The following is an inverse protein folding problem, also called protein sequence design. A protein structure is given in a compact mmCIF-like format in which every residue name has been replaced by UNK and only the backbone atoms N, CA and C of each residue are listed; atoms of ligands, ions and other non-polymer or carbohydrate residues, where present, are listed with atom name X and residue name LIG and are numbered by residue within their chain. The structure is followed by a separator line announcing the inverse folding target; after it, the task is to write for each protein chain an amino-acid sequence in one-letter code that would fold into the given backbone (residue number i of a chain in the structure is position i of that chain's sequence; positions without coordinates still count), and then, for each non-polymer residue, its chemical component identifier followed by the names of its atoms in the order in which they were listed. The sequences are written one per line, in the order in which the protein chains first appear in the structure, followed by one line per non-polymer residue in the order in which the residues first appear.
data_IF_733061856466
#
_entry.id   IF_733061856466
#
_cell.length_a   1.000
_cell.length_b   1.000
_cell.length_c   1.000
_cell.angle_alpha   90.00
_cell.angle_beta   90.00
_cell.angle_gamma   90.00
#
_symmetry.space_group_name_H-M   'P 1'
#
loop_
_entity.id
_entity.type
_entity.pdbx_description
1 polymer ?
#
# COMPACT_ATOMS: atom_id res chain seq x y z
N UNK A 1 -10.53 11.29 10.20
CA UNK A 1 -9.47 10.04 9.59
C UNK A 1 -9.36 11.24 7.89
N UNK A 2 -10.30 11.67 7.39
CA UNK A 2 -10.05 12.51 6.17
C UNK A 2 -9.57 13.24 6.34
N UNK A 3 -9.52 14.79 6.89
CA UNK A 3 -8.51 15.96 7.36
C UNK A 3 -6.98 15.73 7.51
N UNK A 4 -6.56 14.01 8.03
CA UNK A 4 -5.10 13.85 8.58
C UNK A 4 -4.57 12.86 7.86
N UNK A 5 -5.47 12.01 7.31
CA UNK A 5 -4.55 10.63 6.45
C UNK A 5 -5.32 10.80 5.07
N UNK A 6 -6.34 11.67 4.25
CA UNK A 6 -6.88 11.42 3.30
C UNK A 6 -7.87 10.53 3.13
N UNK A 7 -8.09 9.91 3.98
CA UNK A 7 -9.10 8.24 4.31
C UNK A 7 -10.56 8.91 3.97
N UNK A 8 -10.99 8.73 2.98
CA UNK A 8 -12.30 8.98 2.47
C UNK A 8 -13.58 7.91 3.24
N UNK A 9 -12.61 6.61 3.14
CA UNK A 9 -13.76 5.24 3.73
C UNK A 9 -12.60 4.69 4.36
N UNK A 10 -13.38 4.11 5.37
CA UNK A 10 -12.55 3.64 6.46
C UNK A 10 -13.40 2.20 6.66
N UNK A 11 -12.73 1.00 5.80
CA UNK A 11 -13.23 -0.36 6.34
C UNK A 11 -13.66 -1.05 7.94
N UNK A 12 -14.78 -1.05 8.39
CA UNK A 12 -14.61 -2.17 10.15
C UNK A 12 -14.87 -2.95 9.64
N UNK A 13 -14.76 -4.15 10.14
CA UNK A 13 -15.03 -5.27 10.20
C UNK A 13 -14.83 -6.35 11.30
N UNK A 14 -15.66 -6.40 11.79
CA UNK A 14 -14.96 -7.44 12.99
C UNK A 14 -13.96 -8.59 12.41
N UNK A 15 -13.34 -8.97 13.74
CA UNK A 15 -12.15 -9.81 13.24
C UNK A 15 -13.06 -11.00 13.47
N UNK A 16 -12.42 -11.86 11.94
CA UNK A 16 -13.03 -13.38 11.49
C UNK A 16 -12.07 -14.22 12.81
N UNK A 17 -10.77 -14.58 13.00
CA UNK A 17 -9.86 -14.88 13.81
C UNK A 17 -10.76 -15.30 15.78
N UNK A 18 -11.07 -14.03 15.73
CA UNK A 18 -11.52 -14.39 17.57
C UNK A 18 -10.31 -14.41 18.09
N UNK A 19 -9.48 -14.11 17.96
CA UNK A 19 -8.38 -14.49 18.90
C UNK A 19 -7.88 -13.35 19.69
N UNK A 20 -6.82 -13.45 20.84
CA UNK A 20 -6.86 -12.32 21.84
C UNK A 20 -6.26 -10.99 21.51
N UNK A 21 -5.99 -11.11 20.26
CA UNK A 21 -4.91 -10.12 19.80
C UNK A 21 -5.79 -9.27 18.47
N UNK A 22 -6.71 -9.69 17.74
CA UNK A 22 -7.40 -9.23 16.92
C UNK A 22 -6.59 -8.13 15.85
N UNK A 23 -5.47 -9.08 15.28
CA UNK A 23 -4.83 -8.34 13.98
C UNK A 23 -5.25 -8.38 12.97
N UNK A 24 -5.53 -7.66 11.99
CA UNK A 24 -5.61 -7.94 10.77
C UNK A 24 -4.70 -9.17 9.75
N UNK A 25 -3.08 -8.21 10.02
CA UNK A 25 -2.71 -9.72 9.23
C UNK A 25 -2.49 -11.17 9.61
N UNK A 26 -3.79 -11.43 10.20
CA UNK A 26 -3.55 -13.15 11.21
C UNK A 26 -4.50 -13.10 9.73
N UNK A 27 -5.34 -12.29 9.02
CA UNK A 27 -6.24 -13.30 8.02
C UNK A 27 -6.49 -12.50 6.88
N UNK A 28 -5.97 -11.34 6.75
CA UNK A 28 -6.20 -10.70 5.65
C UNK A 28 -5.13 -9.39 5.85
N UNK A 29 -5.21 -8.93 4.34
CA UNK A 29 -3.99 -8.00 4.20
C UNK A 29 -4.47 -6.97 2.89
N UNK A 30 -4.21 -5.85 2.83
CA UNK A 30 -4.13 -4.83 1.95
C UNK A 30 -2.30 -5.52 0.78
N UNK A 31 -2.83 -5.77 -0.73
CA UNK A 31 -1.91 -5.56 -1.72
C UNK A 31 -1.33 -4.44 -2.17
N UNK A 32 -2.44 -3.97 -2.43
CA UNK A 32 -2.60 -2.35 -3.18
C UNK A 32 -4.26 -1.77 -3.03
N UNK A 33 -3.84 -0.88 -3.05
CA UNK A 33 -5.29 0.30 -3.61
C UNK A 33 -6.30 -0.31 -3.98
N UNK A 34 -5.93 -1.34 -5.08
CA UNK A 34 -7.20 -2.25 -5.12
C UNK A 34 -7.97 -3.68 -5.28
N UNK A 35 -6.62 -4.27 -4.05
CA UNK A 35 -6.58 -5.52 -4.24
C UNK A 35 -6.34 -6.26 -2.60
N UNK A 36 -7.11 -7.19 -2.18
CA UNK A 36 -7.39 -7.31 -0.95
C UNK A 36 -7.44 -8.63 -1.23
N UNK A 37 -5.96 -9.69 0.13
CA UNK A 37 -5.88 -10.78 0.35
C UNK A 37 -6.61 -11.51 1.21
N UNK A 38 -7.26 -12.37 1.48
CA UNK A 38 -8.20 -12.58 2.73
C UNK A 38 -7.66 -14.11 3.19
N UNK A 39 -7.36 -14.64 3.81
CA UNK A 39 -7.44 -16.29 4.65
C UNK A 39 -8.49 -17.13 3.89
N UNK A 40 -8.76 -18.40 3.16
CA UNK A 40 -9.26 -19.10 3.31
C UNK A 40 -9.02 -20.51 3.78
N UNK A 41 -10.48 -21.29 4.57
CA UNK A 41 -10.21 -22.35 5.34
C UNK A 41 -11.61 -23.46 5.46
N UNK A 42 -10.78 -24.74 5.57
CA UNK A 42 -12.26 -25.93 5.00
C UNK A 42 -13.23 -25.11 5.58
N UNK A 43 -14.41 -25.21 5.25
CA UNK A 43 -15.76 -25.31 5.52
C UNK A 43 -16.10 -25.98 6.57
N UNK A 44 -15.42 -27.28 7.17
CA UNK A 44 -15.44 -27.40 8.71
C UNK A 44 -14.59 -26.79 10.17
N UNK A 45 -13.89 -25.44 9.54
CA UNK A 45 -12.93 -24.83 10.08
C UNK A 45 -13.86 -23.94 11.02
N UNK A 46 -13.54 -23.84 12.20
CA UNK A 46 -14.51 -22.83 13.55
C UNK A 46 -14.65 -21.47 13.15
N UNK A 47 -13.79 -21.31 12.59
CA UNK A 47 -13.95 -19.81 11.93
C UNK A 47 -14.12 -19.45 10.37
N UNK A 48 -14.94 -20.63 9.66
CA UNK A 48 -15.12 -20.31 8.42
C UNK A 48 -16.12 -19.62 7.99
N UNK A 49 -17.40 -19.33 8.63
CA UNK A 49 -18.78 -18.03 8.64
C UNK A 49 -18.06 -16.97 8.77
N UNK A 50 -16.97 -16.48 9.76
CA UNK A 50 -16.58 -15.57 9.93
C UNK A 50 -15.44 -14.78 8.62
N UNK A 51 -15.15 -15.75 8.18
CA UNK A 51 -14.01 -15.36 7.08
C UNK A 51 -14.67 -15.29 6.05
N UNK A 52 -15.52 -16.09 5.70
CA UNK A 52 -16.31 -15.97 4.51
C UNK A 52 -17.25 -14.80 4.63
N UNK A 53 -18.06 -13.98 5.67
CA UNK A 53 -18.58 -13.00 5.99
C UNK A 53 -17.08 -11.70 5.71
N UNK A 54 -16.37 -11.73 6.31
CA UNK A 54 -15.59 -10.46 5.64
C UNK A 54 -14.93 -10.61 4.32
N UNK A 55 -14.57 -12.20 3.70
CA UNK A 55 -14.18 -11.77 1.85
C UNK A 55 -15.43 -11.79 1.29
N UNK A 56 -17.06 -11.77 1.64
CA UNK A 56 -18.04 -11.51 1.42
C UNK A 56 -18.32 -9.54 1.16
N UNK A 57 -17.97 -9.42 2.47
CA UNK A 57 -17.79 -8.00 2.79
C UNK A 57 -17.04 -7.24 1.83
N UNK A 58 -15.66 -7.65 1.14
CA UNK A 58 -15.03 -6.78 0.17
C UNK A 58 -15.32 -7.32 -1.41
N UNK A 59 -15.69 -8.33 -1.34
CA UNK A 59 -16.42 -8.72 -2.70
C UNK A 59 -17.60 -7.56 -3.38
N UNK A 60 -18.35 -7.37 -2.51
CA UNK A 60 -19.32 -6.01 -2.03
C UNK A 60 -19.01 -4.53 -1.83
N UNK A 61 -17.87 -4.46 -1.21
CA UNK A 61 -17.41 -2.96 -1.19
C UNK A 61 -16.82 -2.39 -2.56
N UNK A 62 -16.63 -1.34 -2.53
CA UNK A 62 -16.23 -0.59 -3.88
C UNK A 62 -14.45 -0.13 -2.80
N UNK A 63 -13.62 0.34 -3.35
CA UNK A 63 -12.46 0.90 -3.05
C UNK A 63 -12.67 2.02 -3.70
N UNK A 64 -11.09 2.70 -3.12
CA UNK A 64 -11.06 4.29 -3.23
C UNK A 64 -11.40 4.71 -4.44
N UNK A 65 -11.41 3.67 -5.48
CA UNK A 65 -11.25 4.81 -6.73
C UNK A 65 -12.99 4.23 -7.27
N UNK A 66 -13.58 3.61 -6.37
CA UNK A 66 -15.17 3.20 -6.84
C UNK A 66 -15.46 2.26 -7.74
N UNK A 67 -14.16 1.52 -7.28
CA UNK A 67 -14.63 -0.11 -8.41
C UNK A 67 -14.55 -1.26 -7.79
N UNK A 68 -15.03 -2.21 -7.70
CA UNK A 68 -14.88 -3.57 -6.91
C UNK A 68 -13.53 -3.79 -6.41
N UNK A 69 -13.27 -4.14 -5.72
CA UNK A 69 -12.16 -5.10 -4.61
C UNK A 69 -11.43 -6.49 -5.78
N UNK A 70 -10.68 -6.04 -5.65
CA UNK A 70 -9.57 -7.44 -6.45
C UNK A 70 -9.21 -8.50 -5.05
N UNK A 71 -10.24 -8.97 -4.61
CA UNK A 71 -10.41 -10.41 -4.15
C UNK A 71 -9.59 -11.50 -4.13
N UNK A 72 -8.49 -11.78 -3.51
CA UNK A 72 -7.03 -12.70 -3.52
C UNK A 72 -7.31 -14.08 -2.40
N UNK A 73 -7.34 -14.90 -2.38
CA UNK A 73 -8.26 -16.22 -0.69
C UNK A 73 -6.20 -16.88 -1.38
N UNK A 74 -5.68 -17.15 -0.21
CA UNK A 74 -4.64 -17.93 0.22
C UNK A 74 -5.02 -19.17 1.37
N UNK A 75 -5.17 -20.04 1.13
CA UNK A 75 -5.34 -21.26 1.83
C UNK A 75 -4.80 -21.72 2.87
N UNK A 76 -5.27 -21.57 3.96
CA UNK A 76 -4.57 -21.72 5.51
C UNK A 76 -5.81 -22.96 6.44
N UNK A 77 -5.66 -24.12 5.58
CA UNK A 77 -6.58 -25.28 6.72
C UNK A 77 -5.81 -25.47 8.20
N UNK A 78 -5.05 -25.04 8.14
CA UNK A 78 -4.20 -25.22 9.90
C UNK A 78 -3.74 -23.97 10.28
N UNK A 79 -4.02 -22.81 9.69
CA UNK A 79 -3.92 -21.64 10.35
C UNK A 79 -2.39 -21.05 9.86
N UNK A 80 -2.00 -21.40 8.96
CA UNK A 80 -1.13 -20.80 8.38
C UNK A 80 -0.84 -19.44 8.57
N UNK A 81 0.26 -18.92 8.55
CA UNK A 81 0.27 -17.24 8.83
C UNK A 81 0.68 -16.39 7.51
N UNK A 82 0.14 -16.93 6.16
CA UNK A 82 0.99 -16.60 5.02
C UNK A 82 0.21 -15.02 4.53
N UNK A 83 -0.70 -14.51 4.87
CA UNK A 83 -1.80 -13.19 5.34
C UNK A 83 -0.25 -12.35 6.32
N UNK A 84 0.00 -12.88 7.05
CA UNK A 84 1.17 -11.85 7.88
C UNK A 84 2.29 -12.36 7.52
N UNK A 85 2.35 -11.61 5.83
CA UNK A 85 3.45 -11.16 5.15
C UNK A 85 4.13 -9.88 5.27
N UNK A 86 5.01 -9.34 4.69
CA UNK A 86 5.81 -7.98 4.66
C UNK A 86 6.03 -7.78 3.24
N UNK A 87 5.48 -6.76 3.04
CA UNK A 87 5.97 -5.75 1.32
C UNK A 87 6.77 -5.23 1.45
N UNK A 88 7.74 -4.94 0.71
CA UNK A 88 8.82 -3.64 0.88
C UNK A 88 9.26 -3.52 -0.43
N UNK A 89 9.12 -2.35 -1.21
CA UNK A 89 9.77 -2.01 -2.71
C UNK A 89 9.04 -3.08 -3.38
N UNK A 90 9.90 -4.00 -4.06
CA UNK A 90 9.14 -4.84 -4.99
C UNK A 90 9.35 -6.28 -4.73
N UNK A 91 9.64 -6.08 -3.69
CA UNK A 91 9.61 -7.94 -2.41
C UNK A 91 8.25 -7.75 -1.79
N UNK A 92 8.24 -9.39 -2.13
CA UNK A 92 7.06 -9.65 -1.20
C UNK A 92 7.53 -10.96 -0.07
N UNK A 93 7.91 -10.82 1.19
CA UNK A 93 8.31 -11.40 1.97
C UNK A 93 7.16 -12.81 2.73
N UNK A 94 6.77 -13.98 2.27
CA UNK A 94 5.63 -14.86 3.07
C UNK A 94 6.73 -15.81 4.03
N UNK A 95 5.75 -15.76 5.33
CA UNK A 95 5.80 -16.43 6.07
C UNK A 95 5.70 -18.04 5.63
N UNK A 96 6.41 -18.87 5.41
CA UNK A 96 5.73 -20.72 5.13
C UNK A 96 6.62 -21.79 5.93
N UNK A 97 5.44 -22.24 6.18
CA UNK A 97 5.75 -23.53 7.71
C UNK A 97 6.48 -24.62 7.29
N UNK A 98 6.35 -25.07 5.75
CA UNK A 98 6.67 -26.52 5.46
C UNK A 98 5.87 -27.67 5.24
N UNK A 99 5.25 -26.56 5.40
CA UNK A 99 3.74 -27.99 5.07
C UNK A 99 3.05 -27.58 3.04
N UNK A 100 2.85 -28.63 2.90
CA UNK A 100 1.86 -28.59 1.32
C UNK A 100 1.12 -27.76 0.77
N UNK A 101 0.87 -26.44 1.45
CA UNK A 101 0.64 -25.64 0.96
C UNK A 101 1.39 -24.22 0.88
N UNK A 102 2.59 -24.22 0.87
CA UNK A 102 4.10 -23.31 0.80
C UNK A 102 3.66 -22.35 -0.34
N UNK A 103 3.65 -23.90 -1.50
CA UNK A 103 4.12 -23.38 -2.71
C UNK A 103 2.58 -22.63 -3.66
N UNK A 104 1.46 -22.93 -2.93
CA UNK A 104 0.13 -22.59 -3.89
C UNK A 104 0.12 -20.86 -2.84
N UNK A 105 0.33 -21.08 -1.37
CA UNK A 105 0.28 -19.81 -0.87
C UNK A 105 1.20 -18.42 -1.69
N UNK A 106 2.84 -19.08 -1.86
CA UNK A 106 3.66 -17.64 -2.96
C UNK A 106 3.16 -17.87 -4.68
N UNK A 107 2.13 -18.56 -5.11
CA UNK A 107 1.73 -18.23 -6.22
C UNK A 107 0.46 -17.67 -6.32
N UNK A 108 -0.46 -17.73 -5.12
CA UNK A 108 -1.31 -16.68 -4.71
C UNK A 108 -0.57 -15.12 -4.60
N UNK A 109 0.60 -15.05 -4.30
CA UNK A 109 1.24 -13.63 -4.26
C UNK A 109 1.69 -13.43 -5.20
N UNK A 110 2.10 -14.21 -6.27
CA UNK A 110 2.97 -13.72 -7.70
C UNK A 110 1.83 -13.43 -8.65
N UNK A 111 0.93 -14.46 -8.79
CA UNK A 111 -0.62 -14.06 -9.36
C UNK A 111 -1.49 -12.76 -8.44
N UNK A 112 -1.46 -11.98 -7.41
CA UNK A 112 -1.79 -11.20 -7.09
C UNK A 112 -0.77 -9.65 -7.34
N UNK A 113 0.35 -9.93 -7.42
CA UNK A 113 1.28 -8.72 -7.64
C UNK A 113 2.39 -9.34 -8.57
N UNK A 114 1.83 -8.76 -9.63
CA UNK A 114 2.93 -9.39 -11.11
C UNK A 114 4.17 -8.13 -11.35
N UNK A 115 5.39 -8.52 -11.46
CA UNK A 115 6.53 -7.76 -11.29
C UNK A 115 7.10 -7.66 -9.98
N UNK A 116 6.34 -8.22 -8.90
CA UNK A 116 7.07 -8.44 -7.35
C UNK A 116 7.87 -9.84 -7.21
N UNK A 117 9.29 -10.00 -6.63
CA UNK A 117 9.50 -10.70 -6.23
C UNK A 117 9.08 -11.42 -4.86
N UNK A 118 8.69 -12.72 -5.38
CA UNK A 118 7.80 -13.60 -3.79
C UNK A 118 9.12 -14.59 -3.37
N UNK A 119 8.64 -14.12 -2.27
CA UNK A 119 10.04 -14.98 -1.10
C UNK A 119 9.32 -15.57 0.20
N UNK A 120 9.20 -17.32 0.06
CA UNK A 120 9.23 -17.75 1.32
C UNK A 120 10.31 -17.59 2.09
N UNK A 121 9.87 -17.17 3.70
CA UNK A 121 10.65 -17.33 4.72
C UNK A 121 10.23 -18.18 5.77
N UNK A 122 11.12 -19.00 5.96
CA UNK A 122 10.74 -20.01 6.83
C UNK A 122 11.32 -19.87 8.38
N UNK A 123 10.65 -19.96 9.06
CA UNK A 123 10.82 -19.74 10.77
C UNK A 123 9.80 -20.56 11.56
N UNK A 124 10.18 -20.00 13.27
CA UNK A 124 9.04 -20.48 13.65
C UNK A 124 7.95 -19.01 14.22
N UNK A 125 6.91 -19.85 13.30
CA UNK A 125 5.61 -18.41 12.83
C UNK A 125 4.78 -18.90 14.03
N UNK A 126 4.07 -18.36 14.29
CA UNK A 126 2.56 -18.45 15.35
C UNK A 126 1.57 -18.16 13.92
N UNK A 127 0.20 -18.47 14.28
CA UNK A 127 -0.82 -18.06 13.65
C UNK A 127 -1.12 -16.38 13.90
N UNK A 128 -0.65 -15.70 14.81
CA UNK A 128 -0.92 -14.29 15.29
C UNK A 128 0.19 -13.78 15.44
N UNK A 129 1.61 -14.45 15.17
CA UNK A 129 2.71 -13.49 14.96
C UNK A 129 3.70 -14.24 14.10
N UNK A 130 3.76 -13.97 12.88
CA UNK A 130 4.61 -14.11 12.17
C UNK A 130 5.66 -12.59 11.40
N UNK A 131 5.93 -12.73 10.05
CA UNK A 131 6.63 -12.19 9.32
C UNK A 131 6.88 -10.09 9.81
N UNK A 132 5.38 -9.96 9.32
CA UNK A 132 4.91 -8.83 9.57
C UNK A 132 4.67 -8.36 10.82
N UNK A 133 4.58 -9.28 11.63
CA UNK A 133 4.66 -8.87 12.76
C UNK A 133 6.31 -9.02 13.65
N UNK A 134 6.94 -9.10 13.05
CA UNK A 134 8.36 -9.20 13.97
C UNK A 134 9.37 -8.03 13.35
N UNK A 135 8.99 -7.65 11.64
CA UNK A 135 9.70 -6.75 11.50
C UNK A 135 9.60 -5.14 11.93
N UNK A 136 10.59 -4.34 11.76
CA UNK A 136 10.88 -3.04 12.63
C UNK A 136 11.70 -1.95 11.33
N UNK A 137 10.57 -1.08 11.28
CA UNK A 137 11.01 -0.10 11.19
C UNK A 137 12.40 0.79 11.65
N UNK A 138 13.58 1.05 10.91
CA UNK A 138 14.62 1.44 11.01
C UNK A 138 14.65 3.07 10.58
N UNK A 139 14.89 3.92 10.67
CA UNK A 139 14.77 4.73 10.21
C UNK A 139 16.20 5.25 9.52
N UNK A 140 16.01 5.79 8.08
CA UNK A 140 16.86 5.87 7.54
C UNK A 140 17.69 7.51 7.83
N UNK A 141 18.30 7.68 8.38
CA UNK A 141 18.77 9.27 9.19
C UNK A 141 19.27 9.80 8.38
N UNK A 142 19.38 9.40 7.07
CA UNK A 142 20.37 10.02 5.58
C UNK A 142 19.68 10.02 4.45
N UNK A 143 18.32 9.73 4.74
CA UNK A 143 16.84 9.51 3.95
C UNK A 143 16.61 10.97 3.48
N UNK A 144 16.47 11.16 1.82
CA UNK A 144 15.64 12.08 1.15
C UNK A 144 14.02 11.88 1.53
N UNK A 145 13.72 13.10 2.71
CA UNK A 145 12.26 13.06 3.01
C UNK A 145 11.33 14.43 1.89
N UNK A 146 10.42 13.55 0.90
CA UNK A 146 9.31 14.10 0.27
C UNK A 146 8.06 14.03 1.33
N UNK A 147 7.55 15.31 1.50
CA UNK A 147 6.09 15.43 2.08
C UNK A 147 5.36 16.37 0.91
N UNK A 148 4.45 15.61 0.39
CA UNK A 148 3.59 16.41 -0.90
C UNK A 148 1.88 16.18 -0.36
N UNK A 149 1.04 17.38 -0.18
CA UNK A 149 -0.27 16.81 0.00
C UNK A 149 -0.89 16.56 -1.64
N UNK A 150 -1.74 15.48 -1.83
CA UNK A 150 -2.32 15.20 -2.81
C UNK A 150 -2.97 16.39 -3.54
N UNK A 151 -3.07 16.42 -4.86
CA UNK A 151 -4.29 17.04 -5.36
C UNK A 151 -5.46 16.84 -4.73
N UNK A 152 -6.29 17.81 -4.56
CA UNK A 152 -7.37 17.52 -4.10
C UNK A 152 -8.31 17.07 -5.90
N UNK A 153 -9.01 16.08 -5.61
CA UNK A 153 -9.73 15.89 -7.22
C UNK A 153 -11.28 16.75 -7.50
N UNK A 154 -10.85 17.03 -8.30
CA UNK A 154 -12.12 17.97 -8.90
C UNK A 154 -11.41 19.32 -9.83
N UNK A 155 -12.28 20.23 -10.57
CA UNK A 155 -11.92 21.46 -11.33
C UNK A 155 -10.70 21.71 -11.58
N UNK A 156 -10.17 21.74 -12.58
CA UNK A 156 -9.16 22.58 -12.84
C UNK A 156 -9.22 24.15 -12.23
N UNK A 157 -7.99 24.36 -11.91
CA UNK A 157 -7.67 25.75 -11.23
C UNK A 157 -8.06 26.85 -11.96
N UNK A 158 -8.65 27.87 -11.62
CA UNK A 158 -8.28 29.01 -12.62
C UNK A 158 -6.84 29.29 -12.68
N UNK A 159 -6.33 29.39 -14.19
CA UNK A 159 -5.22 29.57 -14.40
C UNK A 159 -4.36 28.44 -15.33
N UNK A 160 -4.98 27.53 -15.30
CA UNK A 160 -4.66 26.50 -16.30
C UNK A 160 -3.43 25.42 -15.84
N UNK A 161 -2.96 25.63 -14.30
CA UNK A 161 -2.02 24.96 -13.60
C UNK A 161 -2.31 24.13 -12.46
N UNK A 162 -2.37 23.04 -12.19
CA UNK A 162 -2.25 22.34 -11.26
C UNK A 162 -1.05 22.39 -9.96
N UNK A 163 -1.05 23.26 -9.20
CA UNK A 163 0.27 23.70 -8.62
C UNK A 163 0.46 22.73 -7.38
N UNK A 164 1.71 21.94 -7.84
CA UNK A 164 2.50 21.06 -6.47
C UNK A 164 3.19 21.96 -6.00
N UNK A 165 3.17 21.18 -4.85
CA UNK A 165 3.90 21.76 -3.58
C UNK A 165 4.41 20.73 -2.77
N UNK A 166 5.70 20.95 -2.63
CA UNK A 166 6.53 19.77 -2.19
C UNK A 166 7.73 20.16 -0.66
N UNK A 167 7.60 19.81 0.66
CA UNK A 167 8.77 20.03 1.35
C UNK A 167 9.82 18.72 1.25
N UNK A 168 10.82 18.89 0.90
CA UNK A 168 11.93 18.42 0.78
C UNK A 168 12.95 18.50 1.55
N UNK A 169 13.20 17.41 2.32
CA UNK A 169 14.55 17.75 3.29
C UNK A 169 15.30 16.78 3.20
N UNK A 170 17.04 16.91 2.48
CA UNK A 170 18.32 15.89 2.34
C UNK A 170 18.35 16.05 3.94
N UNK A 171 18.38 14.57 4.73
CA UNK A 171 18.88 14.47 5.76
C UNK A 171 20.13 14.13 6.33
N UNK A 172 20.83 13.46 4.75
CA UNK A 172 22.59 13.49 4.24
C UNK A 172 23.01 14.34 4.52
N UNK A 173 23.15 15.61 4.50
CA UNK A 173 23.78 17.01 4.08
C UNK A 173 24.09 16.97 3.14
N UNK A 174 24.33 16.14 2.31
CA UNK A 174 24.85 15.97 0.47
C UNK A 174 24.37 16.62 -0.39
N UNK A 175 23.51 17.31 0.00
CA UNK A 175 22.11 18.44 -1.17
C UNK A 175 21.68 17.71 -1.88
N UNK A 176 20.76 18.65 -2.69
CA UNK A 176 20.02 18.58 -3.63
C UNK A 176 20.52 18.72 -5.20
N UNK A 177 20.03 17.34 -5.72
CA UNK A 177 20.57 17.77 -7.16
C UNK A 177 19.18 18.47 -8.25
N UNK A 178 19.71 19.83 -8.01
CA UNK A 178 18.27 20.48 -8.62
C UNK A 178 17.97 20.49 -9.70
N UNK A 179 18.63 19.97 -10.71
CA UNK A 179 18.09 19.34 -12.37
C UNK A 179 16.97 18.34 -12.31
N UNK A 180 17.51 17.18 -11.15
CA UNK A 180 16.47 16.55 -10.78
C UNK A 180 14.92 16.76 -10.22
N UNK A 181 14.99 17.52 -9.37
CA UNK A 181 13.63 17.90 -8.73
C UNK A 181 12.84 18.71 -9.77
N UNK A 182 11.69 17.38 -9.55
CA UNK A 182 10.72 17.52 -11.14
C UNK A 182 9.63 16.97 -10.65
N UNK A 183 8.28 17.31 -11.13
CA UNK A 183 6.66 16.81 -11.45
C UNK A 183 6.95 15.81 -12.34
N UNK A 184 6.54 14.74 -12.24
CA UNK A 184 6.53 13.52 -13.13
C UNK A 184 4.69 13.98 -13.18
N UNK A 185 4.17 13.67 -14.68
CA UNK A 185 2.78 14.03 -14.68
C UNK A 185 2.02 12.99 -16.36
N UNK A 186 1.25 11.79 -16.36
CA UNK A 186 0.63 11.57 -17.09
C UNK A 186 -0.72 11.81 -17.33
N UNK A 187 -1.34 11.58 -18.84
CA UNK A 187 -2.77 11.73 -18.38
C UNK A 187 -2.85 10.04 -18.22
N UNK A 188 -4.38 10.24 -18.08
CA UNK A 188 -4.91 8.67 -17.71
C UNK A 188 -5.00 8.05 -19.08
N UNK A 189 -4.58 6.37 -19.14
CA UNK A 189 -4.31 5.95 -20.51
C UNK A 189 -3.00 6.52 -21.34
N UNK A 190 -2.62 7.34 -20.54
CA UNK A 190 -0.92 7.78 -21.77
C UNK A 190 0.19 6.41 -21.10
N UNK A 191 0.66 6.19 -22.10
CA UNK A 191 2.21 5.50 -22.09
C UNK A 191 3.22 6.50 -21.48
N UNK A 192 2.75 7.91 -21.99
CA UNK A 192 4.29 8.85 -21.92
C UNK A 192 3.99 9.29 -20.88
N UNK A 193 5.18 9.46 -20.22
CA UNK A 193 5.15 10.40 -19.25
C UNK A 193 5.84 12.14 -19.34
N UNK A 194 5.02 13.19 -19.16
CA UNK A 194 5.84 14.17 -19.37
C UNK A 194 6.11 15.01 -17.43
N UNK A 195 7.49 15.41 -17.93
CA UNK A 195 7.96 16.33 -16.80
C UNK A 195 7.94 17.89 -16.74
N UNK A 196 8.20 18.14 -15.45
CA UNK A 196 8.32 19.76 -15.51
C UNK A 196 9.05 20.40 -14.04
N UNK A 197 10.05 21.01 -14.51
CA UNK A 197 10.81 21.38 -13.46
C UNK A 197 10.21 22.17 -12.22
N UNK A 198 10.56 22.11 -10.68
CA UNK A 198 10.68 22.42 -10.16
C UNK A 198 11.20 23.22 -9.20
N UNK A 199 10.77 24.28 -8.53
CA UNK A 199 11.41 25.43 -8.02
C UNK A 199 11.55 25.77 -6.59
N UNK A 200 13.10 26.10 -6.02
CA UNK A 200 12.68 26.15 -4.60
C UNK A 200 12.45 27.51 -4.15
N UNK A 201 11.20 27.31 -3.34
CA UNK A 201 10.41 28.85 -2.84
C UNK A 201 11.51 29.56 -2.13
N UNK A 202 12.01 30.47 -2.51
CA UNK A 202 12.94 31.42 -1.23
C UNK A 202 12.28 32.40 -0.57
N UNK A 203 11.88 31.73 1.08
CA UNK A 203 11.34 32.66 1.98
C UNK A 203 11.76 31.55 3.19
N UNK A 204 12.31 32.74 4.09
CA UNK A 204 12.50 32.87 5.26
C UNK A 204 12.18 31.87 6.24
N UNK A 205 10.65 31.65 5.96
CA UNK A 205 10.08 30.72 6.73
C UNK A 205 9.65 29.31 5.83
N UNK A 206 10.41 28.89 4.88
CA UNK A 206 10.15 27.86 4.03
C UNK A 206 11.27 27.48 3.41
N UNK A 207 12.25 27.03 4.45
CA UNK A 207 13.62 27.04 3.65
C UNK A 207 13.70 25.41 2.32
N UNK A 208 12.87 24.95 2.59
CA UNK A 208 12.80 23.68 2.12
C UNK A 208 11.65 22.82 1.17
N UNK A 209 10.86 24.45 1.08
CA UNK A 209 10.01 24.27 0.12
C UNK A 209 10.10 24.12 -1.24
N UNK A 210 9.36 23.61 -2.65
CA UNK A 210 9.55 23.21 -3.87
C UNK A 210 8.15 23.40 -4.50
N UNK A 211 8.52 24.19 -5.45
CA UNK A 211 6.93 24.40 -5.96
C UNK A 211 7.10 24.17 -7.36
N UNK A 212 6.25 23.18 -7.92
CA UNK A 212 5.70 22.78 -9.57
C UNK A 212 4.51 22.98 -10.05
N UNK A 213 4.54 22.36 -11.21
CA UNK A 213 3.10 22.68 -11.87
C UNK A 213 2.72 21.54 -12.59
N UNK A 214 1.28 20.99 -13.12
CA UNK A 214 0.73 20.11 -13.78
C UNK A 214 0.00 21.03 -14.74
N UNK A 215 0.46 21.06 -16.04
CA UNK A 215 -0.73 21.70 -16.71
C UNK A 215 -1.71 20.97 -16.85
N UNK A 216 -2.80 22.07 -16.89
CA UNK A 216 -4.33 21.29 -16.76
C UNK A 216 -4.92 21.33 -18.45
N UNK A 217 -5.10 20.36 -18.69
CA UNK A 217 -5.43 20.04 -20.30
C UNK A 217 -6.96 20.97 -20.15
N UNK A 218 -6.70 21.89 -21.55
CA UNK A 218 -7.88 22.57 -21.89
C UNK A 218 -8.56 21.36 -22.86
N UNK A 219 -9.81 21.08 -22.58
CA UNK A 219 -10.73 20.54 -23.19
C UNK A 219 -10.86 20.77 -24.61
#
# INVERSE_FOLDING_TARGET
MQNYYGIDTYHVVSDPNNTYIDHIDCWGKYLSSTKVLIRQVPNSHPQYDEIEEVAEYFSNSLNDWGEPWELYRVWTPNNQPYTNSFIINEKVLVPVTGEDWDDDALEVYENALPGYEVLGFSGSWESTDALHCRVKGIPDMEMLQVFHNPLDSGTAPEGGEYPIQALIDDLSGEGLIIDSMKVFWKIFDSQYWSDQQMFKLDSPDNENFWIGGIPALLD
#
